data_IF_311688113448
#
_entry.id   IF_311688113448
#
_cell.length_a   1.000
_cell.length_b   1.000
_cell.length_c   1.000
_cell.angle_alpha   90.00
_cell.angle_beta   90.00
_cell.angle_gamma   90.00
#
_symmetry.space_group_name_H-M   'P 1'
#
loop_
_entity.id
_entity.type
_entity.pdbx_description
1 polymer ?
#
# COMPACT_ATOMS: atom_id res chain seq x y z
N UNK A 1 3.17 9.11 -3.57
CA UNK A 1 3.94 7.99 -3.99
C UNK A 1 4.46 8.98 -4.84
N UNK A 2 5.64 8.62 -5.51
CA UNK A 2 6.72 8.84 -6.48
C UNK A 2 6.80 7.76 -7.27
N UNK A 3 7.38 8.58 -8.56
CA UNK A 3 7.58 7.17 -9.72
C UNK A 3 9.08 7.51 -10.11
N UNK A 4 9.51 6.91 -10.65
CA UNK A 4 11.14 6.90 -11.01
C UNK A 4 11.07 6.97 -12.38
N UNK A 5 12.29 7.79 -13.03
CA UNK A 5 12.58 8.00 -14.55
C UNK A 5 11.79 7.30 -15.37
N UNK A 6 12.54 5.91 -14.82
CA UNK A 6 12.09 4.56 -15.70
C UNK A 6 10.47 4.27 -15.55
N UNK A 7 9.80 4.56 -15.18
CA UNK A 7 8.22 4.01 -14.92
C UNK A 7 7.51 2.98 -13.65
N UNK A 8 9.07 3.14 -12.85
CA UNK A 8 8.66 2.36 -11.60
C UNK A 8 8.55 2.95 -10.38
N UNK A 9 7.50 2.66 -9.11
CA UNK A 9 7.49 2.89 -8.17
C UNK A 9 8.96 3.31 -7.11
N UNK A 10 9.13 4.47 -6.82
CA UNK A 10 10.06 5.13 -6.30
C UNK A 10 10.16 4.98 -4.76
N UNK A 11 8.83 5.64 -4.51
CA UNK A 11 8.92 5.71 -2.92
C UNK A 11 7.14 6.02 -3.04
N UNK A 12 6.80 5.43 -1.67
CA UNK A 12 5.17 5.38 -0.94
C UNK A 12 5.99 6.33 0.08
N UNK A 13 5.16 7.31 0.39
CA UNK A 13 4.79 7.73 1.43
C UNK A 13 2.98 8.22 2.29
N UNK A 14 2.94 7.82 3.28
CA UNK A 14 1.52 7.48 3.64
C UNK A 14 1.31 8.03 5.22
N UNK A 15 0.40 9.11 5.81
CA UNK A 15 0.50 8.84 7.08
C UNK A 15 -1.23 8.28 7.14
N UNK A 16 -1.82 7.98 7.99
CA UNK A 16 -3.26 6.99 8.16
C UNK A 16 -3.29 7.03 9.95
N UNK A 17 -4.01 6.97 10.30
CA UNK A 17 -4.78 6.45 11.05
C UNK A 17 -5.65 4.98 11.44
N UNK A 18 -5.60 3.65 11.75
CA UNK A 18 -6.33 2.72 11.64
C UNK A 18 -6.43 1.89 12.10
N UNK A 19 -7.33 0.85 12.47
CA UNK A 19 -6.64 -0.64 12.93
C UNK A 19 -5.76 -1.31 12.67
N UNK A 20 -5.27 -1.92 13.78
CA UNK A 20 -3.72 -2.63 13.23
C UNK A 20 -3.51 -3.80 11.95
N UNK A 21 -4.81 -4.03 11.60
CA UNK A 21 -5.03 -4.63 10.26
C UNK A 21 -4.85 -3.49 8.91
N UNK A 22 -5.32 -2.60 9.06
CA UNK A 22 -5.23 -1.98 7.57
C UNK A 22 -3.76 -1.34 7.84
N UNK A 23 -3.06 -0.64 8.85
CA UNK A 23 -1.58 -0.43 9.29
C UNK A 23 -0.74 -1.26 8.80
N UNK A 24 -0.85 -2.58 9.14
CA UNK A 24 0.06 -3.66 8.64
C UNK A 24 -0.10 -3.82 7.03
N UNK A 25 -1.30 -3.60 6.53
CA UNK A 25 -1.40 -4.44 5.24
C UNK A 25 -0.92 -2.87 4.62
N UNK A 26 -1.45 -1.83 4.64
CA UNK A 26 -0.54 -0.88 4.29
C UNK A 26 0.53 -0.46 4.55
N UNK A 27 1.77 -1.21 5.29
CA UNK A 27 3.28 -1.44 5.25
C UNK A 27 3.41 -2.65 4.16
N UNK A 28 2.70 -4.04 4.71
CA UNK A 28 2.82 -5.09 3.30
C UNK A 28 2.55 -4.51 2.08
N UNK A 29 1.91 -3.65 1.61
CA UNK A 29 1.47 -2.78 0.20
C UNK A 29 3.13 -2.12 -0.02
N UNK A 30 3.51 -1.38 0.76
CA UNK A 30 3.83 -0.39 0.65
C UNK A 30 5.87 -1.81 0.22
N UNK A 31 5.97 -2.38 1.29
CA UNK A 31 7.49 -3.08 0.67
C UNK A 31 7.00 -4.24 -0.63
N UNK A 32 5.97 -4.86 -1.29
CA UNK A 32 5.21 -5.08 -1.71
C UNK A 32 5.74 -4.68 -3.35
N UNK A 33 5.34 -3.43 -3.74
CA UNK A 33 5.29 -2.85 -4.85
C UNK A 33 6.44 -1.59 -5.11
N UNK A 34 7.36 -1.53 -4.19
CA UNK A 34 8.67 -0.85 -4.44
C UNK A 34 9.41 -1.52 -5.20
N UNK A 35 9.82 -0.52 -6.19
CA UNK A 35 10.97 -1.10 -7.04
C UNK A 35 10.15 -1.59 -8.50
N UNK A 36 8.75 -2.15 -8.42
CA UNK A 36 8.42 -2.88 -9.45
C UNK A 36 8.29 -1.63 -10.40
N UNK A 37 7.79 -1.80 -11.29
CA UNK A 37 7.20 -1.14 -12.33
C UNK A 37 5.43 -1.11 -12.62
N UNK A 38 4.38 0.21 -12.90
CA UNK A 38 3.50 -0.12 -12.34
C UNK A 38 2.75 -0.75 -12.77
N UNK A 39 3.08 -1.22 -14.14
CA UNK A 39 2.25 -2.86 -14.49
C UNK A 39 2.21 -3.54 -13.29
N UNK A 40 3.64 -4.20 -12.73
CA UNK A 40 3.99 -5.41 -12.20
C UNK A 40 3.03 -4.97 -10.58
N UNK A 41 3.64 -3.62 -10.25
CA UNK A 41 2.87 -2.97 -9.23
C UNK A 41 1.17 -3.42 -8.96
N UNK A 42 0.14 -2.93 -10.15
CA UNK A 42 -1.12 -2.82 -9.88
C UNK A 42 -1.27 -4.58 -10.45
N UNK A 43 -0.73 -5.33 -10.61
CA UNK A 43 -0.95 -6.86 -11.04
C UNK A 43 -0.20 -7.73 -9.82
N UNK A 44 0.69 -7.46 -8.76
CA UNK A 44 0.20 -7.79 -7.26
C UNK A 44 -0.94 -7.26 -6.81
N UNK A 45 -1.07 -5.90 -6.92
CA UNK A 45 -2.65 -5.16 -6.09
C UNK A 45 -3.73 -6.24 -6.59
N UNK A 46 -4.08 -6.38 -8.10
CA UNK A 46 -5.20 -7.30 -8.39
C UNK A 46 -5.21 -8.44 -7.88
N UNK A 47 -3.61 -9.36 -7.58
CA UNK A 47 -3.68 -10.77 -7.23
C UNK A 47 -4.11 -10.78 -5.70
N UNK A 48 -3.68 -9.60 -4.83
CA UNK A 48 -4.07 -9.45 -3.58
C UNK A 48 -5.48 -8.89 -3.07
N UNK A 49 -6.03 -8.45 -4.09
CA UNK A 49 -8.02 -7.70 -4.00
C UNK A 49 -8.97 -8.94 -4.30
N UNK A 50 -7.74 -9.64 -5.12
CA UNK A 50 -9.09 -11.37 -5.53
C UNK A 50 -8.97 -12.58 -5.00
N UNK A 51 -7.27 -12.71 -3.65
CA UNK A 51 -7.36 -13.16 -2.79
C UNK A 51 -8.49 -12.91 -1.65
N UNK A 52 -8.23 -11.46 -1.35
CA UNK A 52 -9.25 -10.66 0.25
C UNK A 52 -10.35 -10.99 -0.56
N UNK A 53 -11.07 -10.57 -1.59
CA UNK A 53 -12.07 -10.73 -2.06
C UNK A 53 -12.89 -12.29 -2.05
N UNK A 54 -12.22 -13.21 -2.43
CA UNK A 54 -12.56 -14.03 -2.85
C UNK A 54 -13.75 -14.79 -1.75
N UNK A 55 -13.78 -14.73 -0.28
CA UNK A 55 -14.54 -15.26 0.89
C UNK A 55 -13.70 -16.55 1.12
N UNK A 56 -12.39 -16.37 0.71
CA UNK A 56 -11.53 -17.92 0.72
C UNK A 56 -11.55 -18.97 0.08
N UNK A 57 -12.42 -18.54 -1.30
CA UNK A 57 -11.78 -19.25 -2.35
C UNK A 57 -10.74 -19.24 -3.45
N UNK A 58 -9.82 -18.46 -2.97
CA UNK A 58 -8.80 -18.17 -3.73
C UNK A 58 -7.72 -18.45 -2.65
N UNK A 59 -7.00 -18.89 -2.67
CA UNK A 59 -5.65 -18.88 -1.64
C UNK A 59 -4.06 -18.32 -1.64
N UNK A 60 -4.07 -17.26 -2.66
CA UNK A 60 -3.34 -16.32 -3.03
C UNK A 60 -2.21 -17.05 -4.07
N UNK A 61 -1.03 -16.17 -4.39
CA UNK A 61 -0.13 -16.91 -5.31
C UNK A 61 1.22 -15.84 -3.79
N UNK A 62 1.99 -16.72 -3.61
CA UNK A 62 3.21 -16.27 -3.04
C UNK A 62 4.18 -15.32 -3.50
N UNK A 63 4.41 -16.01 -4.80
CA UNK A 63 5.40 -15.33 -5.94
C UNK A 63 5.02 -14.29 -6.28
N UNK A 64 3.38 -13.66 -6.18
CA UNK A 64 2.73 -12.76 -7.10
C UNK A 64 2.39 -11.49 -5.89
N UNK A 65 2.33 -11.89 -4.94
CA UNK A 65 1.95 -10.62 -3.60
C UNK A 65 3.31 -10.96 -2.45
N UNK A 66 3.97 -11.97 -2.39
CA UNK A 66 4.85 -11.96 -1.32
C UNK A 66 4.06 -11.87 0.04
N UNK A 67 4.75 -11.10 1.21
CA UNK A 67 3.93 -11.14 2.70
C UNK A 67 2.84 -10.49 2.28
N UNK A 68 2.19 -10.34 1.31
CA UNK A 68 0.47 -10.37 1.47
C UNK A 68 -0.36 -11.36 1.57
N UNK A 69 0.51 -12.61 1.59
CA UNK A 69 -0.08 -14.04 2.17
C UNK A 69 -0.75 -14.37 2.84
N UNK A 70 -0.02 -13.78 4.15
CA UNK A 70 0.20 -13.13 5.12
C UNK A 70 -1.58 -13.06 5.88
N UNK A 71 -2.38 -12.24 4.51
CA UNK A 71 -3.72 -11.60 5.24
C UNK A 71 -4.90 -12.83 4.45
N UNK A 72 -4.07 -13.78 3.84
CA UNK A 72 -5.10 -15.29 3.36
C UNK A 72 -6.45 -15.41 3.72
N UNK A 73 -5.99 -14.84 5.09
CA UNK A 73 -7.06 -15.79 6.56
C UNK A 73 -8.30 -14.12 6.52
N UNK A 74 -7.44 -13.38 6.18
CA UNK A 74 -8.88 -11.83 6.02
C UNK A 74 -10.02 -12.30 5.08
N UNK A 75 -9.54 -13.18 4.31
CA UNK A 75 -10.99 -13.77 3.25
C UNK A 75 -12.55 -13.39 3.77
N UNK A 76 -12.05 -14.28 4.76
CA UNK A 76 -13.02 -15.57 5.31
C UNK A 76 -13.90 -14.43 6.81
N UNK A 77 -13.22 -13.05 7.16
CA UNK A 77 -13.83 -12.43 7.53
C UNK A 77 -14.45 -11.15 6.71
N UNK A 78 -15.58 -11.08 6.54
CA UNK A 78 -15.96 -10.01 5.20
C UNK A 78 -16.13 -8.35 6.46
N UNK A 79 -16.42 -8.48 7.50
CA UNK A 79 -16.12 -7.36 8.51
C UNK A 79 -14.49 -6.68 8.26
N UNK A 80 -13.39 -7.40 8.23
CA UNK A 80 -12.01 -6.84 8.11
C UNK A 80 -11.57 -6.70 6.78
N UNK A 81 -12.29 -7.27 5.39
CA UNK A 81 -11.64 -7.08 4.43
C UNK A 81 -11.29 -5.70 4.09
N UNK A 82 -12.36 -4.63 4.38
CA UNK A 82 -12.02 -3.29 3.86
C UNK A 82 -10.85 -3.13 4.47
N UNK A 83 -10.73 -3.46 5.72
CA UNK A 83 -9.68 -2.97 6.55
C UNK A 83 -8.11 -3.42 6.03
N UNK A 84 -8.11 -4.36 5.37
CA UNK A 84 -7.53 -4.80 4.87
C UNK A 84 -6.83 -4.33 3.04
N UNK A 85 -7.70 -3.89 2.64
CA UNK A 85 -7.95 -3.44 1.11
C UNK A 85 -7.77 -1.78 1.21
N UNK A 86 -7.53 -0.99 2.33
CA UNK A 86 -7.97 -0.04 2.37
C UNK A 86 -6.69 0.98 1.65
N UNK A 87 -5.34 0.71 2.12
CA UNK A 87 -4.15 0.93 1.59
C UNK A 87 -3.84 0.42 -0.31
N UNK A 88 -4.22 -0.63 -0.67
CA UNK A 88 -3.93 -1.46 -1.80
C UNK A 88 -5.16 -0.45 -3.06
N UNK A 89 -6.13 -0.27 -2.33
CA UNK A 89 -6.72 0.77 -3.46
C UNK A 89 -6.74 1.99 -3.31
N UNK A 90 -6.56 2.51 -2.45
CA UNK A 90 -5.27 4.08 -2.22
C UNK A 90 -4.35 3.80 -2.98
N UNK A 91 -3.90 3.32 -3.12
CA UNK A 91 -2.26 2.90 -4.44
C UNK A 91 -2.79 3.07 -5.54
N UNK A 92 -3.65 2.15 -6.21
CA UNK A 92 -4.57 1.88 -7.33
C UNK A 92 -4.82 3.42 -7.53
N UNK A 93 -5.59 4.43 -6.74
CA UNK A 93 -6.12 5.60 -6.93
C UNK A 93 -5.02 6.48 -6.87
N UNK A 94 -3.93 6.65 -6.07
CA UNK A 94 -2.96 7.10 -6.92
C UNK A 94 -2.14 6.89 -8.30
N UNK A 95 -1.60 5.88 -8.68
CA UNK A 95 -1.71 5.64 -10.11
C UNK A 95 -2.26 6.19 -11.22
N UNK A 96 -4.03 6.01 -10.45
CA UNK A 96 -4.60 7.00 -11.82
C UNK A 96 -4.49 8.47 -11.58
N UNK A 97 -3.99 8.97 -10.68
CA UNK A 97 -3.82 10.35 -10.45
C UNK A 97 -2.67 10.36 -10.85
N UNK A 98 -1.54 9.70 -11.17
CA UNK A 98 0.11 9.93 -11.50
C UNK A 98 -0.10 9.97 -13.25
N UNK A 99 -0.84 9.24 -13.43
CA UNK A 99 -0.96 8.58 -14.91
C UNK A 99 -1.71 9.65 -15.67
N UNK A 100 -3.33 10.24 -15.19
CA UNK A 100 -4.18 11.13 -15.71
C UNK A 100 -3.35 12.54 -15.26
N UNK A 101 -2.68 13.05 -14.07
CA UNK A 101 -1.89 14.27 -13.90
C UNK A 101 -0.80 14.07 -14.85
N UNK A 102 -0.26 13.32 -15.80
CA UNK A 102 1.10 13.52 -16.40
C UNK A 102 0.91 14.54 -17.65
N UNK A 103 -0.49 14.64 -17.82
CA UNK A 103 -0.87 15.92 -18.51
C UNK A 103 -0.81 17.47 -18.01
N UNK A 104 -0.39 17.14 -16.44
CA UNK A 104 -0.45 18.39 -15.78
C UNK A 104 0.97 18.75 -15.18
N UNK A 105 1.50 19.47 -15.53
CA UNK A 105 3.22 20.01 -15.13
C UNK A 105 3.88 19.65 -13.42
N UNK A 106 4.75 19.73 -13.02
CA UNK A 106 5.04 18.85 -11.87
C UNK A 106 4.50 20.21 -10.74
N UNK A 107 4.37 19.56 -9.73
CA UNK A 107 4.42 20.19 -8.31
C UNK A 107 5.62 19.75 -7.36
N UNK A 108 6.35 21.00 -7.49
CA UNK A 108 7.29 20.88 -6.06
C UNK A 108 7.38 20.01 -5.06
N UNK A 109 8.46 19.06 -4.71
CA UNK A 109 9.18 18.48 -3.86
C UNK A 109 9.41 19.34 -2.57
N UNK A 110 8.50 18.90 -1.47
CA UNK A 110 9.20 19.72 0.02
C UNK A 110 10.23 18.27 0.80
N UNK A 111 10.83 18.85 0.76
CA UNK A 111 11.95 18.40 1.89
C UNK A 111 11.31 18.05 3.14
N UNK A 112 11.44 17.23 3.43
CA UNK A 112 11.28 16.55 4.89
C UNK A 112 11.87 17.52 5.71
N UNK A 113 11.02 17.85 6.90
CA UNK A 113 11.50 18.35 8.17
C UNK A 113 11.43 17.00 9.21
N UNK A 114 12.34 15.86 9.49
CA UNK A 114 12.13 15.25 10.71
C UNK A 114 11.85 16.36 12.21
N UNK A 115 10.79 15.14 13.03
CA UNK A 115 10.45 15.97 13.93
C UNK A 115 10.98 15.02 15.04
N UNK A 116 11.77 15.20 16.19
CA UNK A 116 12.42 14.04 16.82
C UNK A 116 11.45 13.56 17.77
N UNK A 117 10.67 12.44 18.33
CA UNK A 117 10.27 11.82 18.98
C UNK A 117 10.63 12.41 20.48
N UNK A 118 10.27 13.09 21.44
CA UNK A 118 10.93 13.27 22.81
C UNK A 118 10.26 12.00 23.63
N UNK A 119 11.06 11.25 23.89
CA UNK A 119 11.11 10.22 24.72
C UNK A 119 11.11 11.03 26.20
N UNK A 120 9.99 10.79 27.18
CA UNK A 120 10.15 10.39 28.57
C UNK A 120 9.52 11.19 29.71
N UNK A 121 8.44 10.74 30.81
CA UNK A 121 8.75 11.76 31.68
C UNK A 121 7.64 10.93 32.84
N UNK A 122 7.89 10.23 33.42
CA UNK A 122 7.07 9.52 34.59
C UNK A 122 6.99 10.67 35.44
N UNK A 123 6.00 10.30 36.66
CA UNK A 123 5.77 10.54 37.99
C UNK A 123 5.60 11.66 38.93
N UNK A 124 4.39 11.46 39.32
CA UNK A 124 3.73 11.94 40.91
C UNK A 124 3.15 13.84 40.26
#
# INVERSE_FOLDING_TARGET
MALTDDGRVGDISYDGQGCSISQASTSVLTDQVVGLSVREALATVDAFDAMITSRGNIEGDEDMIGDGIAFAGVSKYPARVKCALLGWMAFKDAVVQIVDGADAAPTKNVIGTVVPVQTGGSSS
#
